data_IF_087345275145
#
_entry.id   IF_087345275145
#
_cell.length_a   1.000
_cell.length_b   1.000
_cell.length_c   1.000
_cell.angle_alpha   90.00
_cell.angle_beta   90.00
_cell.angle_gamma   90.00
#
_symmetry.space_group_name_H-M   'P 1'
#
loop_
_entity.id
_entity.type
_entity.pdbx_description
1 polymer ?
#
# COMPACT_ATOMS: atom_id res chain seq x y z
N UNK A 1 -33.05 -11.83 53.74
CA UNK A 1 -32.28 -11.05 52.87
C UNK A 1 -30.86 -11.37 52.96
N UNK A 2 -29.66 -12.09 52.52
CA UNK A 2 -28.45 -11.87 52.77
C UNK A 2 -27.75 -11.22 51.55
N UNK A 3 -27.74 -10.28 51.86
CA UNK A 3 -26.84 -9.58 50.73
C UNK A 3 -25.30 -9.99 50.62
N UNK A 4 -24.83 -10.69 49.49
CA UNK A 4 -23.37 -11.23 49.82
C UNK A 4 -22.55 -10.25 48.78
N UNK A 5 -21.48 -9.53 49.27
CA UNK A 5 -20.78 -8.38 48.81
C UNK A 5 -19.77 -9.35 47.64
N UNK A 6 -20.39 -9.62 46.31
CA UNK A 6 -19.15 -9.88 45.43
C UNK A 6 -18.54 -8.78 45.63
N UNK A 7 -17.43 -9.14 46.17
CA UNK A 7 -15.58 -7.91 45.28
C UNK A 7 -15.59 -8.71 43.83
N UNK A 8 -15.44 -8.17 43.14
CA UNK A 8 -15.11 -8.51 41.52
C UNK A 8 -13.74 -7.53 41.55
N UNK A 9 -12.36 -8.63 41.80
CA UNK A 9 -10.73 -7.78 41.46
C UNK A 9 -11.20 -7.69 39.82
N UNK A 10 -11.35 -6.55 39.37
CA UNK A 10 -11.00 -6.35 38.36
C UNK A 10 -9.27 -5.51 38.58
N UNK A 11 -8.18 -6.34 37.60
CA UNK A 11 -6.88 -6.46 37.47
C UNK A 11 -6.88 -4.58 36.51
N UNK A 12 -6.87 -3.23 37.16
CA UNK A 12 -6.75 -2.41 36.75
C UNK A 12 -5.09 -2.70 35.83
N UNK A 13 -4.86 -2.64 34.43
CA UNK A 13 -3.34 -2.76 33.99
C UNK A 13 -3.04 -1.21 34.15
N UNK A 14 -1.72 -1.14 34.41
CA UNK A 14 -1.05 0.27 34.23
C UNK A 14 -0.96 1.03 33.27
N UNK A 15 -1.63 2.44 33.58
CA UNK A 15 -1.35 3.00 32.17
C UNK A 15 -0.52 3.18 31.25
N UNK A 16 0.94 2.58 31.32
CA UNK A 16 2.65 2.49 31.26
C UNK A 16 1.94 1.49 30.34
N UNK A 17 1.53 0.12 30.74
CA UNK A 17 1.19 -0.73 30.06
C UNK A 17 0.44 -0.85 29.01
N UNK A 18 -0.06 -0.28 28.64
CA UNK A 18 -1.04 0.38 27.91
C UNK A 18 -0.71 0.77 26.83
N UNK A 19 -0.04 1.91 27.40
CA UNK A 19 1.11 2.63 26.22
C UNK A 19 1.90 1.94 25.91
N UNK A 20 2.96 1.12 26.46
CA UNK A 20 3.62 -0.03 25.80
C UNK A 20 3.15 -0.78 24.57
N UNK A 21 1.96 -1.63 25.11
CA UNK A 21 1.24 -2.32 23.98
C UNK A 21 0.79 -1.56 22.86
N UNK A 22 0.27 -0.06 22.66
CA UNK A 22 0.06 -0.01 21.73
C UNK A 22 1.56 0.54 20.94
N UNK A 23 2.55 0.97 21.58
CA UNK A 23 3.67 0.87 21.16
C UNK A 23 4.32 0.10 19.97
N UNK A 24 4.02 -1.32 20.64
CA UNK A 24 4.22 -2.58 19.98
C UNK A 24 3.69 -2.43 18.50
N UNK A 25 2.23 -1.73 18.52
CA UNK A 25 1.16 -2.38 17.38
C UNK A 25 1.95 -1.48 15.97
N UNK A 26 2.10 -0.06 16.38
CA UNK A 26 2.56 1.01 15.21
C UNK A 26 3.76 0.56 14.50
N UNK A 27 3.67 0.99 13.40
CA UNK A 27 4.93 0.88 11.99
C UNK A 27 5.41 2.09 12.17
N UNK A 28 6.83 1.96 11.98
CA UNK A 28 8.21 2.60 12.29
C UNK A 28 7.66 4.04 11.63
N UNK A 29 7.07 4.40 11.07
CA UNK A 29 6.26 5.94 10.35
C UNK A 29 6.25 6.56 11.69
N UNK A 30 4.95 6.00 12.32
CA UNK A 30 4.19 5.90 13.40
C UNK A 30 5.04 6.37 14.62
N UNK A 31 6.04 5.41 14.45
CA UNK A 31 6.85 5.38 15.83
C UNK A 31 7.63 6.51 15.57
N UNK A 32 8.09 7.12 14.64
CA UNK A 32 9.21 7.83 14.55
C UNK A 32 8.16 9.28 14.57
N UNK A 33 6.72 9.59 14.55
CA UNK A 33 5.88 10.74 14.55
C UNK A 33 6.04 10.60 15.95
N UNK A 34 5.68 9.34 16.68
CA UNK A 34 5.57 9.73 17.84
C UNK A 34 6.87 10.08 18.69
N UNK A 35 7.67 9.34 18.27
CA UNK A 35 9.07 9.80 19.31
C UNK A 35 9.32 11.37 18.95
N UNK A 36 9.00 12.05 17.33
CA UNK A 36 9.36 13.31 18.30
C UNK A 36 8.17 14.41 18.59
N UNK A 37 6.81 13.69 18.89
CA UNK A 37 5.62 14.13 19.94
C UNK A 37 6.28 14.08 21.04
N UNK A 38 6.82 13.09 21.74
CA UNK A 38 7.25 12.89 22.86
C UNK A 38 8.78 13.97 22.80
N UNK A 39 9.33 14.37 22.40
CA UNK A 39 10.07 14.96 22.28
C UNK A 39 10.39 16.26 22.56
N UNK A 40 9.06 16.87 21.55
CA UNK A 40 8.40 17.86 21.97
C UNK A 40 8.22 17.93 23.13
N UNK A 41 7.00 17.46 23.86
CA UNK A 41 6.22 17.31 25.12
C UNK A 41 7.23 17.14 26.38
N UNK A 42 8.59 16.20 25.83
CA UNK A 42 9.02 16.17 27.55
C UNK A 42 10.75 16.86 27.34
N UNK A 43 10.69 17.66 27.78
CA UNK A 43 12.45 18.42 27.66
C UNK A 43 13.63 17.86 28.16
N UNK A 44 13.11 16.71 29.13
CA UNK A 44 14.23 15.64 29.84
C UNK A 44 14.45 14.68 28.72
N UNK A 45 14.10 14.57 27.87
CA UNK A 45 14.84 14.13 26.77
C UNK A 45 15.44 14.45 25.44
N UNK A 46 16.56 13.74 25.12
CA UNK A 46 16.88 14.44 23.99
C UNK A 46 17.77 13.29 22.83
N UNK A 47 17.73 14.17 21.78
CA UNK A 47 18.31 13.37 20.51
C UNK A 47 19.58 13.67 20.12
N UNK A 48 20.30 12.14 21.08
CA UNK A 48 21.91 12.29 20.82
C UNK A 48 22.46 12.17 19.27
N UNK A 49 21.61 12.37 17.79
CA UNK A 49 21.74 12.40 16.28
C UNK A 49 22.44 13.96 16.44
N UNK A 50 22.00 14.87 17.60
CA UNK A 50 22.23 16.32 17.34
C UNK A 50 23.65 16.32 17.55
N UNK A 51 24.81 15.87 16.42
CA UNK A 51 25.95 16.70 16.45
C UNK A 51 25.93 17.55 16.57
N UNK A 52 25.94 18.85 17.93
CA UNK A 52 26.17 20.00 17.83
C UNK A 52 26.73 20.56 16.60
N UNK A 53 26.27 21.01 15.38
CA UNK A 53 27.15 21.40 14.16
C UNK A 53 28.34 22.59 14.96
N UNK A 54 28.42 23.13 15.51
CA UNK A 54 29.22 23.90 16.63
C UNK A 54 30.52 22.97 16.95
N UNK A 55 30.89 22.32 16.93
CA UNK A 55 32.08 21.27 16.97
C UNK A 55 32.57 20.82 16.44
N UNK A 56 32.42 21.04 14.65
CA UNK A 56 32.84 20.70 13.65
C UNK A 56 33.83 21.87 13.01
N UNK A 57 33.28 23.04 13.54
CA UNK A 57 33.93 24.05 12.53
C UNK A 57 35.44 24.22 13.39
N UNK A 58 35.82 24.17 14.31
CA UNK A 58 37.11 24.37 14.72
C UNK A 58 38.16 23.58 13.76
N UNK A 59 37.83 22.26 13.49
CA UNK A 59 39.26 21.29 12.40
C UNK A 59 39.39 21.90 11.30
N UNK A 60 38.36 22.29 10.60
CA UNK A 60 39.08 22.91 9.56
C UNK A 60 39.45 23.91 8.68
N UNK A 61 40.15 24.89 10.28
CA UNK A 61 40.71 26.12 10.12
C UNK A 61 42.60 25.63 10.16
N UNK A 62 43.24 24.64 10.49
CA UNK A 62 44.16 24.27 10.65
C UNK A 62 45.28 23.42 9.34
N UNK A 63 44.53 23.31 8.36
CA UNK A 63 45.26 22.95 7.30
C UNK A 63 44.85 23.48 5.90
N UNK A 64 45.31 24.89 5.92
CA UNK A 64 45.73 25.44 4.68
C UNK A 64 46.70 26.22 4.35
N UNK A 65 48.03 26.21 4.94
CA UNK A 65 49.12 26.62 4.99
C UNK A 65 49.43 26.38 3.42
N UNK A 66 48.45 26.70 2.06
CA UNK A 66 48.98 27.07 0.53
C UNK A 66 47.92 27.59 0.11
N UNK A 67 47.90 28.97 0.16
CA UNK A 67 48.41 29.68 -1.66
C UNK A 67 48.15 30.75 -1.43
N UNK A 68 49.13 31.33 -2.18
CA UNK A 68 49.67 33.32 -2.03
C UNK A 68 48.93 33.43 -2.98
N UNK A 69 48.37 35.16 -2.02
CA UNK A 69 48.34 36.12 -2.66
C UNK A 69 46.69 36.80 -3.01
N UNK A 70 45.47 36.67 -2.43
CA UNK A 70 44.53 37.37 -2.59
C UNK A 70 44.61 38.48 -1.32
N UNK A 71 44.90 39.89 -1.69
CA UNK A 71 45.01 40.82 -0.95
C UNK A 71 43.45 41.11 -0.93
N UNK A 72 42.90 40.99 0.30
CA UNK A 72 41.68 41.57 1.04
C UNK A 72 41.37 42.90 0.95
N UNK A 73 41.58 43.61 -0.14
CA UNK A 73 41.67 45.22 0.15
C UNK A 73 40.90 45.93 -1.73
N UNK A 74 40.40 45.07 -2.63
CA UNK A 74 40.06 45.40 -4.04
C UNK A 74 38.51 45.38 -3.89
N UNK A 75 37.64 45.00 -2.70
CA UNK A 75 35.91 44.85 -3.56
C UNK A 75 36.21 46.04 -2.19
N UNK A 76 36.16 47.46 -2.29
CA UNK A 76 35.51 48.49 -1.58
C UNK A 76 33.78 48.74 -1.63
N UNK A 77 33.33 48.03 -2.89
CA UNK A 77 31.65 49.09 -3.41
C UNK A 77 31.14 47.60 -3.71
N UNK A 78 29.65 47.77 -3.82
CA UNK A 78 28.62 46.54 -3.95
C UNK A 78 28.60 46.39 -5.81
N UNK A 79 29.24 47.86 -6.15
CA UNK A 79 28.68 47.77 -7.67
C UNK A 79 29.92 47.12 -8.66
N UNK A 80 31.17 46.64 -8.35
CA UNK A 80 32.25 45.91 -8.96
C UNK A 80 31.68 44.29 -8.51
N UNK A 81 30.75 43.92 -8.43
CA UNK A 81 30.43 42.24 -8.58
C UNK A 81 29.70 42.14 -9.64
N UNK A 82 30.99 41.18 -10.65
CA UNK A 82 30.36 41.27 -12.03
C UNK A 82 28.93 39.75 -11.80
N UNK A 83 27.68 40.46 -13.15
CA UNK A 83 26.91 39.82 -13.26
C UNK A 83 26.73 38.65 -13.22
N UNK A 84 27.51 38.14 -13.42
CA UNK A 84 27.58 36.28 -13.84
C UNK A 84 27.70 35.98 -12.56
N UNK A 85 28.75 35.87 -11.21
CA UNK A 85 28.44 35.88 -10.03
C UNK A 85 27.18 35.92 -9.29
N UNK A 86 25.96 37.09 -9.47
CA UNK A 86 24.69 37.19 -8.64
C UNK A 86 24.05 36.47 -9.75
N UNK A 87 24.20 35.66 -11.21
CA UNK A 87 23.30 34.81 -11.32
C UNK A 87 23.77 33.23 -11.27
N UNK A 88 25.04 33.12 -10.62
CA UNK A 88 25.26 31.26 -10.20
C UNK A 88 24.07 31.58 -8.91
N UNK A 89 22.77 30.88 -9.02
CA UNK A 89 22.34 30.44 -8.15
C UNK A 89 22.73 29.27 -7.09
N UNK A 90 21.52 29.71 -5.95
CA UNK A 90 22.13 28.64 -4.76
C UNK A 90 21.87 27.20 -5.28
N UNK A 91 23.59 27.14 -4.92
CA UNK A 91 23.84 25.52 -4.63
C UNK A 91 24.39 25.80 -3.22
N UNK A 92 23.71 25.41 -2.66
CA UNK A 92 24.02 24.79 -1.10
C UNK A 92 24.22 23.27 -1.46
N UNK A 93 25.41 22.30 -0.86
CA UNK A 93 25.21 21.15 -1.17
C UNK A 93 24.35 20.39 -0.45
N UNK A 94 22.94 20.87 -0.05
CA UNK A 94 21.24 20.32 0.13
C UNK A 94 20.68 20.17 -1.66
N UNK A 95 21.38 20.77 -2.08
CA UNK A 95 20.42 20.29 -3.30
C UNK A 95 20.60 18.71 -4.07
N UNK A 96 20.64 17.46 -2.80
CA UNK A 96 19.91 16.43 -3.71
C UNK A 96 19.29 16.76 -5.02
N UNK A 97 20.10 16.13 -6.54
CA UNK A 97 18.92 16.50 -7.79
C UNK A 97 17.20 16.30 -7.21
N UNK A 98 16.46 17.32 -6.96
CA UNK A 98 14.77 17.05 -6.61
C UNK A 98 14.75 16.21 -7.83
N UNK A 99 14.15 15.42 -7.96
CA UNK A 99 13.84 14.44 -9.28
C UNK A 99 12.63 15.27 -9.89
N UNK A 100 13.16 15.20 -11.13
CA UNK A 100 11.90 16.22 -11.85
C UNK A 100 10.87 15.48 -11.81
N UNK A 101 9.67 15.73 -10.96
CA UNK A 101 8.70 15.90 -11.29
C UNK A 101 8.22 15.46 -12.52
N UNK A 102 7.90 14.81 -13.75
CA UNK A 102 7.18 14.58 -14.72
C UNK A 102 5.78 15.25 -14.73
N UNK A 103 5.70 16.16 -15.05
CA UNK A 103 4.04 16.55 -14.80
C UNK A 103 3.42 15.76 -16.08
N UNK A 104 3.35 14.09 -15.90
CA UNK A 104 2.55 13.78 -16.66
C UNK A 104 1.20 14.04 -17.14
N UNK A 105 0.18 14.51 -17.96
CA UNK A 105 -0.90 15.20 -18.49
C UNK A 105 -1.81 14.19 -17.82
N UNK A 106 -2.89 14.41 -17.08
CA UNK A 106 -3.54 13.97 -16.34
C UNK A 106 -4.62 12.98 -17.33
N UNK A 107 -5.28 11.65 -17.44
CA UNK A 107 -6.33 11.52 -18.41
C UNK A 107 -7.32 12.84 -18.36
N UNK A 108 -8.00 13.46 -17.62
CA UNK A 108 -8.81 15.05 -18.14
C UNK A 108 -8.09 15.97 -19.13
N UNK A 109 -6.97 16.39 -18.77
CA UNK A 109 -5.98 17.16 -19.60
C UNK A 109 -6.36 16.65 -20.74
N UNK A 110 -5.61 15.51 -20.92
CA UNK A 110 -5.94 14.87 -22.25
C UNK A 110 -7.58 15.12 -23.09
N UNK A 111 -8.48 14.98 -22.06
CA UNK A 111 -10.00 15.24 -23.03
C UNK A 111 -10.35 16.78 -22.99
N UNK A 112 -9.66 17.61 -22.01
CA UNK A 112 -9.55 18.96 -22.51
C UNK A 112 -8.80 19.57 -23.36
N UNK A 113 -7.97 19.08 -23.95
CA UNK A 113 -6.82 19.36 -24.97
C UNK A 113 -8.08 18.57 -26.30
N UNK A 114 -8.29 17.86 -26.08
CA UNK A 114 -9.52 17.68 -27.34
C UNK A 114 -10.64 18.28 -27.87
N UNK A 115 -11.19 18.44 -26.12
CA UNK A 115 -12.55 19.55 -26.21
C UNK A 115 -12.05 20.62 -27.07
N UNK A 116 -10.29 21.27 -26.73
CA UNK A 116 -10.32 22.94 -27.57
C UNK A 116 -9.88 22.55 -29.03
N UNK A 117 -9.37 21.35 -29.24
CA UNK A 117 -9.65 20.97 -30.39
C UNK A 117 -10.91 20.99 -31.16
N UNK A 118 -11.95 21.03 -31.10
CA UNK A 118 -13.46 21.08 -31.42
C UNK A 118 -13.83 22.55 -31.52
N UNK A 119 -14.70 22.51 -32.56
CA UNK A 119 -15.24 24.37 -32.40
C UNK A 119 -16.90 23.60 -32.31
N UNK A 120 -17.24 23.91 -30.96
CA UNK A 120 -17.70 23.88 -30.46
C UNK A 120 -19.09 25.36 -29.98
N UNK A 121 -20.19 25.21 -30.19
CA UNK A 121 -20.43 26.94 -29.22
C UNK A 121 -19.87 26.65 -27.56
N UNK A 122 -20.31 28.18 -26.96
CA UNK A 122 -19.55 28.22 -25.94
C UNK A 122 -20.37 27.86 -24.54
N UNK A 123 -21.62 27.72 -24.96
CA UNK A 123 -22.30 26.74 -24.25
C UNK A 123 -22.62 25.43 -24.30
N UNK A 124 -22.22 24.66 -25.55
CA UNK A 124 -21.88 23.06 -25.67
C UNK A 124 -20.26 22.66 -24.76
N UNK A 125 -19.84 23.75 -25.07
CA UNK A 125 -17.90 23.65 -24.61
C UNK A 125 -18.16 23.90 -22.73
N UNK A 126 -19.03 24.86 -22.27
CA UNK A 126 -19.41 25.11 -20.62
C UNK A 126 -19.78 23.69 -20.62
N UNK A 127 -20.62 22.55 -21.12
CA UNK A 127 -21.30 21.36 -21.00
C UNK A 127 -20.70 20.12 -21.22
N UNK A 128 -19.69 20.15 -21.85
CA UNK A 128 -18.85 19.00 -22.50
C UNK A 128 -17.82 19.19 -21.77
N UNK A 129 -17.17 20.35 -20.90
CA UNK A 129 -16.16 20.42 -20.08
C UNK A 129 -16.80 19.75 -18.46
N UNK A 130 -17.82 19.79 -18.11
CA UNK A 130 -18.15 19.87 -17.10
C UNK A 130 -18.71 18.45 -16.89
N UNK A 131 -19.21 17.32 -18.34
CA UNK A 131 -19.57 16.07 -18.54
C UNK A 131 -17.36 15.64 -18.22
N UNK A 132 -16.70 16.13 -18.78
CA UNK A 132 -15.42 15.71 -18.23
C UNK A 132 -14.74 15.65 -17.02
N UNK A 133 -15.09 16.82 -16.30
CA UNK A 133 -14.99 16.67 -14.97
C UNK A 133 -15.70 15.39 -14.06
N UNK A 134 -17.06 14.96 -14.26
CA UNK A 134 -17.60 13.89 -14.00
C UNK A 134 -17.16 12.86 -14.27
N UNK A 135 -16.25 12.08 -15.43
CA UNK A 135 -15.85 11.16 -15.87
C UNK A 135 -14.32 10.23 -14.45
N UNK A 136 -14.73 9.09 -13.94
CA UNK A 136 -13.61 8.77 -13.60
C UNK A 136 -12.58 8.26 -13.94
N UNK A 137 -11.05 7.95 -12.98
CA UNK A 137 -10.16 7.46 -13.95
C UNK A 137 -10.27 6.64 -14.56
N UNK A 138 -11.36 5.10 -15.18
CA UNK A 138 -11.65 4.01 -15.63
C UNK A 138 -12.12 4.51 -16.71
N UNK A 139 -12.26 5.92 -17.28
CA UNK A 139 -13.41 6.57 -17.85
C UNK A 139 -14.80 6.14 -18.48
N UNK A 140 -15.28 6.17 -17.53
CA UNK A 140 -16.43 5.35 -17.39
C UNK A 140 -17.55 7.16 -16.35
N UNK A 141 -18.51 6.98 -17.12
CA UNK A 141 -19.32 8.08 -16.49
C UNK A 141 -21.01 7.68 -15.67
N UNK A 142 -19.93 7.30 -14.32
CA UNK A 142 -21.05 6.77 -13.30
C UNK A 142 -22.23 7.67 -12.46
N UNK A 143 -22.41 8.90 -13.33
CA UNK A 143 -23.49 9.85 -12.85
C UNK A 143 -24.67 9.86 -13.90
N UNK A 144 -25.79 9.97 -13.62
CA UNK A 144 -27.19 9.80 -14.61
C UNK A 144 -27.15 10.86 -15.07
N UNK A 145 -27.41 11.06 -15.98
CA UNK A 145 -27.62 12.64 -17.18
C UNK A 145 -28.69 13.44 -16.42
N UNK A 146 -29.79 12.90 -15.81
CA UNK A 146 -30.50 13.68 -15.12
C UNK A 146 -30.23 14.31 -13.80
N UNK A 147 -29.54 13.53 -13.10
CA UNK A 147 -28.28 14.16 -11.73
C UNK A 147 -27.68 14.94 -12.09
N UNK A 148 -27.01 14.63 -12.97
CA UNK A 148 -25.97 15.94 -13.99
C UNK A 148 -26.39 17.13 -14.10
N UNK A 149 -27.92 17.23 -15.16
CA UNK A 149 -28.50 18.27 -14.94
C UNK A 149 -29.02 19.30 -14.56
N UNK A 150 -29.51 18.69 -13.10
CA UNK A 150 -29.60 19.15 -11.45
C UNK A 150 -28.85 19.61 -11.22
N UNK A 151 -27.89 18.78 -10.69
CA UNK A 151 -26.49 19.95 -10.45
C UNK A 151 -25.82 21.22 -11.32
N UNK A 152 -25.75 20.54 -12.75
CA UNK A 152 -25.52 22.04 -13.34
C UNK A 152 -26.40 23.36 -13.15
N UNK A 153 -27.46 22.56 -12.82
CA UNK A 153 -28.32 23.98 -12.97
C UNK A 153 -28.33 24.61 -11.86
N UNK A 154 -27.89 24.30 -10.71
CA UNK A 154 -27.55 24.32 -9.52
C UNK A 154 -26.01 25.56 -9.32
N UNK A 155 -25.40 25.10 -9.81
CA UNK A 155 -24.04 25.25 -9.94
C UNK A 155 -23.85 26.85 -10.94
N UNK A 156 -24.43 26.86 -11.76
CA UNK A 156 -24.10 28.39 -12.69
C UNK A 156 -25.34 28.30 -12.90
N UNK A 157 -26.69 28.35 -12.38
CA UNK A 157 -27.73 28.85 -11.96
C UNK A 157 -28.43 29.18 -13.98
N UNK A 158 -28.36 28.34 -14.70
CA UNK A 158 -28.76 28.14 -16.30
C UNK A 158 -29.46 26.78 -16.38
N UNK A 159 -30.89 26.98 -16.22
CA UNK A 159 -31.86 25.62 -17.06
C UNK A 159 -30.85 25.05 -18.68
N UNK A 160 -30.51 23.93 -18.22
CA UNK A 160 -30.31 23.10 -19.08
C UNK A 160 -31.20 21.92 -19.73
N UNK A 161 -31.77 21.55 -20.71
CA UNK A 161 -32.68 20.51 -20.88
C UNK A 161 -31.59 19.39 -20.51
N UNK A 162 -32.24 17.98 -20.93
CA UNK A 162 -31.93 16.73 -20.42
C UNK A 162 -31.00 16.72 -22.20
N UNK A 163 -31.85 17.05 -23.44
CA UNK A 163 -31.22 16.97 -24.69
C UNK A 163 -30.12 17.38 -24.85
N UNK A 164 -29.86 18.48 -24.21
CA UNK A 164 -28.52 19.16 -24.66
C UNK A 164 -27.46 18.53 -23.97
N UNK A 165 -27.59 18.15 -22.61
CA UNK A 165 -26.82 17.65 -21.80
C UNK A 165 -26.57 15.83 -22.52
N UNK A 166 -27.40 15.24 -23.16
CA UNK A 166 -26.91 13.90 -23.69
C UNK A 166 -26.42 14.17 -24.90
N UNK A 167 -26.27 15.50 -25.64
CA UNK A 167 -25.51 16.04 -27.16
C UNK A 167 -23.88 16.11 -26.37
N UNK A 168 -24.05 16.82 -25.42
CA UNK A 168 -22.70 16.67 -24.28
C UNK A 168 -22.04 15.59 -24.45
N UNK A 169 -22.65 14.63 -24.09
CA UNK A 169 -22.61 13.06 -23.40
C UNK A 169 -22.19 12.72 -24.86
N UNK A 170 -22.72 12.57 -26.01
CA UNK A 170 -22.70 11.91 -27.54
C UNK A 170 -20.70 13.31 -27.53
N UNK A 171 -20.84 13.99 -27.66
CA UNK A 171 -19.16 14.53 -27.88
C UNK A 171 -18.36 14.41 -27.20
N UNK A 172 -18.48 13.98 -25.95
CA UNK A 172 -17.39 13.37 -25.29
C UNK A 172 -17.55 12.12 -25.65
N UNK A 173 -18.38 11.21 -25.94
CA UNK A 173 -18.73 9.44 -26.19
C UNK A 173 -17.47 10.18 -28.10
N UNK A 174 -17.33 10.98 -28.71
CA UNK A 174 -16.60 11.11 -29.80
C UNK A 174 -15.40 11.31 -29.71
N UNK A 175 -14.85 11.34 -28.12
CA UNK A 175 -13.28 11.79 -27.86
C UNK A 175 -12.54 10.59 -28.26
N UNK A 176 -11.30 10.49 -28.25
CA UNK A 176 -10.50 9.07 -28.21
C UNK A 176 -9.69 9.34 -26.93
N UNK A 177 -9.61 8.13 -25.85
CA UNK A 177 -9.77 6.64 -26.59
C UNK A 177 -11.02 6.52 -26.94
N UNK A 178 -11.81 5.38 -27.29
CA UNK A 178 -13.25 4.72 -28.14
C UNK A 178 -13.73 4.24 -26.91
N UNK A 179 -15.32 4.95 -26.79
CA UNK A 179 -15.78 4.37 -25.52
C UNK A 179 -15.52 4.90 -24.19
N UNK A 180 -15.13 5.96 -23.91
CA UNK A 180 -14.91 7.13 -22.96
C UNK A 180 -16.23 7.77 -22.66
N UNK A 181 -16.88 7.84 -21.54
CA UNK A 181 -17.83 8.29 -21.08
C UNK A 181 -19.04 7.22 -21.38
N UNK A 182 -18.98 6.05 -21.38
CA UNK A 182 -19.79 5.32 -21.44
C UNK A 182 -20.53 4.76 -19.96
N UNK A 183 -21.64 4.85 -20.16
CA UNK A 183 -22.59 4.53 -18.81
C UNK A 183 -22.41 3.23 -18.05
N UNK A 184 -22.32 2.22 -19.32
CA UNK A 184 -22.06 0.49 -18.80
C UNK A 184 -21.02 0.24 -19.50
N UNK A 185 -20.49 -1.21 -19.47
CA UNK A 185 -19.35 -1.84 -19.93
C UNK A 185 -20.36 -2.43 -21.49
N UNK A 186 -21.46 -2.71 -21.65
CA UNK A 186 -21.98 -3.00 -22.27
C UNK A 186 -22.13 -1.92 -23.54
N UNK A 187 -22.53 -0.47 -23.26
CA UNK A 187 -22.01 0.72 -24.28
C UNK A 187 -20.99 0.73 -24.88
N UNK A 188 -19.61 0.81 -23.52
CA UNK A 188 -17.92 0.96 -23.93
C UNK A 188 -17.70 0.18 -24.83
N UNK A 189 -18.28 -1.16 -25.26
CA UNK A 189 -17.66 -2.24 -25.99
C UNK A 189 -18.51 -1.68 -26.97
N UNK A 190 -19.98 -1.31 -27.55
CA UNK A 190 -20.64 -0.96 -28.71
C UNK A 190 -19.95 0.01 -28.86
N UNK A 191 -19.91 1.47 -28.42
CA UNK A 191 -18.62 2.50 -29.16
C UNK A 191 -17.84 2.29 -29.38
N UNK A 192 -16.93 1.19 -29.46
CA UNK A 192 -15.81 0.98 -29.62
C UNK A 192 -15.96 -0.21 -30.97
N UNK A 193 -16.93 -0.57 -30.93
CA UNK A 193 -17.28 -1.63 -31.99
C UNK A 193 -17.62 -0.94 -33.23
N UNK A 194 -18.58 0.36 -32.96
CA UNK A 194 -19.03 0.96 -34.03
C UNK A 194 -17.97 2.02 -35.08
N UNK A 195 -16.66 2.54 -34.06
CA UNK A 195 -15.53 2.86 -34.65
C UNK A 195 -14.78 2.12 -35.24
N UNK A 196 -14.83 0.57 -35.21
CA UNK A 196 -14.13 -0.48 -36.33
C UNK A 196 -14.85 -0.44 -37.16
N UNK A 197 -13.68 -0.91 -38.58
CA UNK A 197 -14.34 -1.51 -39.58
C UNK A 197 -15.28 -2.56 -39.60
N UNK A 198 -16.56 -2.14 -40.11
CA UNK A 198 -17.62 -3.22 -40.12
C UNK A 198 -17.39 -4.52 -41.05
N UNK A 199 -16.93 -5.50 -40.98
CA UNK A 199 -16.75 -6.94 -41.06
C UNK A 199 -18.06 -7.53 -40.42
N UNK A 200 -17.93 -8.94 -41.38
CA UNK A 200 -19.60 -9.84 -40.57
C UNK A 200 -19.23 -10.20 -39.23
N UNK A 201 -18.11 -10.24 -38.68
CA UNK A 201 -17.21 -10.73 -37.18
C UNK A 201 -18.04 -9.42 -36.39
N UNK A 202 -17.54 -7.80 -36.66
CA UNK A 202 -18.02 -7.26 -35.94
C UNK A 202 -19.39 -6.80 -35.58
N UNK A 203 -20.05 -6.97 -36.94
CA UNK A 203 -21.50 -6.72 -36.49
C UNK A 203 -22.11 -7.81 -35.96
N UNK A 204 -21.76 -9.16 -35.65
CA UNK A 204 -22.46 -10.61 -34.99
C UNK A 204 -21.83 -10.23 -33.80
N UNK A 205 -20.58 -9.48 -33.39
CA UNK A 205 -19.98 -9.31 -32.20
C UNK A 205 -20.86 -8.42 -31.66
N UNK A 206 -21.22 -6.90 -32.44
CA UNK A 206 -22.53 -5.65 -32.11
C UNK A 206 -23.86 -6.65 -31.87
N UNK A 207 -24.29 -7.60 -32.13
CA UNK A 207 -25.61 -8.19 -32.04
C UNK A 207 -25.33 -9.27 -30.83
N UNK A 208 -24.52 -9.99 -30.51
CA UNK A 208 -24.19 -10.54 -29.43
C UNK A 208 -24.47 -9.19 -28.01
N UNK A 209 -23.34 -8.72 -27.95
CA UNK A 209 -23.53 -7.04 -26.97
C UNK A 209 -24.64 -6.69 -26.26
N UNK A 210 -25.44 -6.23 -27.91
CA UNK A 210 -26.54 -5.79 -27.88
C UNK A 210 -27.91 -6.34 -27.13
N UNK A 211 -28.07 -7.65 -27.52
CA UNK A 211 -29.26 -8.95 -27.02
C UNK A 211 -28.75 -9.69 -25.88
N UNK A 212 -27.57 -10.04 -26.00
CA UNK A 212 -27.20 -11.14 -25.18
C UNK A 212 -25.93 -10.95 -24.43
N UNK A 213 -25.86 -10.08 -23.78
CA UNK A 213 -24.73 -10.03 -22.68
C UNK A 213 -24.48 -10.35 -21.56
N UNK A 214 -25.74 -10.71 -21.22
CA UNK A 214 -25.96 -11.41 -19.74
C UNK A 214 -25.11 -12.82 -20.01
N UNK A 215 -25.69 -13.65 -20.94
CA UNK A 215 -25.13 -14.68 -21.36
C UNK A 215 -24.14 -14.83 -22.04
N UNK A 216 -23.21 -13.66 -22.45
CA UNK A 216 -21.91 -13.58 -22.78
C UNK A 216 -20.97 -13.68 -21.60
N UNK A 217 -21.66 -12.53 -20.66
CA UNK A 217 -20.62 -12.69 -19.53
C UNK A 217 -20.53 -13.74 -18.97
N UNK A 218 -21.78 -14.97 -18.84
CA UNK A 218 -21.34 -15.84 -18.07
C UNK A 218 -21.13 -17.51 -18.96
N UNK A 219 -20.64 -17.37 -20.25
CA UNK A 219 -20.17 -17.81 -21.24
C UNK A 219 -21.14 -18.72 -21.64
N UNK A 220 -22.20 -18.60 -21.79
CA UNK A 220 -23.32 -19.36 -22.07
C UNK A 220 -23.10 -19.68 -23.62
N UNK A 221 -21.99 -20.00 -24.24
CA UNK A 221 -21.81 -20.44 -25.68
C UNK A 221 -22.81 -21.12 -26.31
N UNK A 222 -23.12 -22.29 -25.94
CA UNK A 222 -24.08 -23.04 -26.19
C UNK A 222 -25.63 -22.28 -26.94
N UNK A 223 -25.86 -21.56 -25.90
CA UNK A 223 -27.01 -20.67 -25.81
C UNK A 223 -27.13 -19.30 -27.07
N UNK A 224 -26.07 -18.64 -27.10
CA UNK A 224 -25.75 -17.45 -28.05
C UNK A 224 -25.97 -18.31 -29.37
N UNK A 225 -25.14 -19.36 -29.70
CA UNK A 225 -25.04 -20.16 -31.20
C UNK A 225 -26.59 -20.61 -31.49
N UNK A 226 -27.31 -21.09 -30.49
CA UNK A 226 -28.88 -21.49 -30.63
C UNK A 226 -29.73 -20.24 -31.06
N UNK A 227 -29.05 -19.44 -30.69
CA UNK A 227 -29.92 -18.20 -31.05
C UNK A 227 -29.55 -16.79 -32.44
N UNK A 228 -27.77 -16.75 -31.98
CA UNK A 228 -27.58 -16.61 -33.49
C UNK A 228 -27.59 -17.04 -34.82
N UNK A 229 -27.83 -18.54 -34.63
CA UNK A 229 -27.96 -19.48 -35.88
C UNK A 229 -26.36 -19.52 -36.90
N UNK A 230 -25.22 -18.67 -36.03
CA UNK A 230 -23.63 -18.29 -36.85
C UNK A 230 -23.08 -20.18 -36.57
N UNK A 231 -22.04 -20.18 -37.60
CA UNK A 231 -21.24 -21.11 -37.78
C UNK A 231 -20.25 -20.78 -36.28
N UNK A 232 -19.54 -22.13 -36.20
CA UNK A 232 -19.03 -22.08 -34.90
C UNK A 232 -17.51 -21.35 -35.22
N UNK A 233 -16.95 -21.51 -36.09
CA UNK A 233 -15.97 -20.68 -36.76
C UNK A 233 -16.42 -18.86 -36.51
N UNK A 234 -17.24 -18.58 -37.33
CA UNK A 234 -17.93 -16.79 -37.14
C UNK A 234 -18.05 -16.45 -35.62
N UNK A 235 -18.72 -17.31 -35.05
CA UNK A 235 -18.77 -16.81 -33.48
C UNK A 235 -17.63 -17.18 -32.71
N UNK A 236 -16.16 -17.75 -32.86
CA UNK A 236 -15.17 -18.06 -32.54
C UNK A 236 -14.28 -16.64 -32.84
N UNK A 237 -14.62 -16.08 -34.48
CA UNK A 237 -13.98 -14.95 -34.66
C UNK A 237 -14.93 -13.34 -34.18
N UNK A 238 -15.97 -13.43 -33.76
CA UNK A 238 -16.44 -12.39 -33.24
C UNK A 238 -16.51 -12.33 -31.53
N UNK A 239 -16.06 -13.55 -30.82
CA UNK A 239 -15.92 -13.78 -29.95
C UNK A 239 -14.24 -13.24 -29.27
N UNK A 240 -12.88 -13.31 -30.75
CA UNK A 240 -11.95 -12.78 -30.83
C UNK A 240 -11.80 -11.27 -30.53
N UNK A 241 -12.99 -10.95 -31.56
CA UNK A 241 -12.80 -9.35 -31.66
C UNK A 241 -13.50 -8.67 -30.56
N UNK A 242 -14.86 -9.49 -29.39
CA UNK A 242 -14.69 -8.41 -28.59
C UNK A 242 -13.84 -8.74 -27.47
N UNK A 243 -13.44 -10.24 -27.08
CA UNK A 243 -11.81 -10.03 -26.20
C UNK A 243 -10.74 -8.74 -26.66
N UNK A 244 -10.48 -8.31 -27.92
CA UNK A 244 -9.78 -7.65 -28.18
C UNK A 244 -9.83 -5.84 -27.77
N UNK A 245 -11.56 -5.62 -27.48
CA UNK A 245 -11.73 -4.60 -27.00
C UNK A 245 -11.06 -4.39 -25.84
N UNK A 246 -11.08 -2.76 -24.97
CA UNK A 246 -10.44 -2.11 -23.81
C UNK A 246 -11.68 -2.21 -23.28
N UNK A 247 -11.67 -2.74 -21.85
CA UNK A 247 -13.30 -2.57 -21.25
C UNK A 247 -12.64 -1.45 -20.36
N UNK A 248 -11.47 -0.42 -20.60
CA UNK A 248 -11.02 0.34 -19.18
C UNK A 248 -10.56 1.30 -20.57
N UNK A 249 -11.29 2.27 -21.40
CA UNK A 249 -10.47 3.03 -21.78
C UNK A 249 -9.87 4.05 -20.94
N UNK A 250 -9.80 4.68 -19.94
CA UNK A 250 -9.00 5.38 -19.51
C UNK A 250 -7.61 5.16 -18.48
N UNK A 251 -7.75 3.43 -18.62
CA UNK A 251 -7.04 2.61 -17.84
C UNK A 251 -5.43 2.96 -18.24
N UNK A 252 -5.14 3.33 -19.75
CA UNK A 252 -3.82 3.63 -20.13
C UNK A 252 -3.07 5.08 -19.88
N UNK A 253 -3.53 5.56 -19.06
CA UNK A 253 -3.30 6.95 -18.24
C UNK A 253 -3.40 6.99 -16.76
N UNK A 254 -3.46 5.91 -15.99
CA UNK A 254 -3.97 5.37 -14.79
C UNK A 254 -2.08 5.66 -14.57
N UNK A 255 -1.64 6.65 -14.16
CA UNK A 255 -0.11 7.03 -13.79
C UNK A 255 0.84 5.74 -13.15
N UNK A 256 2.00 5.96 -14.15
CA UNK A 256 2.73 4.92 -12.99
C UNK A 256 3.03 5.32 -11.77
N UNK A 257 2.98 7.18 -11.45
CA UNK A 257 2.68 7.60 -10.06
C UNK A 257 1.97 6.88 -9.06
N UNK A 258 0.80 6.52 -9.59
CA UNK A 258 -0.46 6.07 -8.43
C UNK A 258 0.59 4.76 -8.01
N UNK A 259 0.82 3.97 -8.73
CA UNK A 259 1.61 2.27 -8.65
C UNK A 259 2.69 2.99 -7.63
N UNK A 260 3.28 3.57 -7.92
CA UNK A 260 4.76 4.20 -7.28
C UNK A 260 4.35 4.92 -6.15
N UNK A 261 2.89 5.66 -5.65
CA UNK A 261 2.55 5.84 -4.06
C UNK A 261 2.25 4.92 -3.21
N UNK A 262 2.51 3.65 -3.62
CA UNK A 262 2.35 2.62 -2.62
C UNK A 262 3.82 1.77 -2.18
N UNK A 263 4.78 2.60 -2.31
CA UNK A 263 5.55 2.06 -1.88
C UNK A 263 6.08 1.41 -0.28
N UNK A 264 5.65 0.25 -0.04
CA UNK A 264 5.89 -0.42 1.20
C UNK A 264 7.14 -0.17 1.61
N UNK A 265 7.24 0.12 2.78
CA UNK A 265 8.55 0.87 3.98
C UNK A 265 8.78 -0.55 4.42
N UNK A 266 9.56 -1.53 4.27
CA UNK A 266 9.58 -2.66 5.57
C UNK A 266 10.15 -2.24 6.64
N UNK A 267 9.71 -2.97 7.83
CA UNK A 267 10.34 -2.88 8.96
C UNK A 267 11.44 -3.85 9.29
N UNK A 268 11.57 -4.68 8.65
CA UNK A 268 12.74 -5.82 8.72
C UNK A 268 13.17 -6.18 7.38
N UNK A 269 14.83 -5.93 7.40
CA UNK A 269 15.14 -6.52 6.23
C UNK A 269 16.07 -7.97 6.90
N UNK A 270 15.78 -8.80 6.02
CA UNK A 270 16.61 -10.33 6.17
C UNK A 270 17.29 -10.50 4.81
N UNK A 271 18.87 -10.81 5.47
CA UNK A 271 20.11 -10.72 4.50
C UNK A 271 20.68 -12.30 4.59
N UNK A 272 20.72 -12.97 3.56
CA UNK A 272 21.55 -14.05 3.58
C UNK A 272 22.56 -14.40 2.90
N UNK A 273 23.86 -14.53 3.86
CA UNK A 273 25.28 -14.49 3.37
C UNK A 273 25.67 -15.56 4.23
N UNK A 274 25.47 -16.57 2.38
CA UNK A 274 26.32 -18.06 2.74
C UNK A 274 25.37 -18.95 3.75
N UNK A 275 24.37 -19.07 3.97
CA UNK A 275 23.79 -19.37 4.67
C UNK A 275 23.22 -19.40 5.97
N UNK A 276 24.14 -17.92 6.23
CA UNK A 276 23.52 -17.91 8.06
C UNK A 276 22.15 -16.35 7.23
N UNK A 277 21.58 -16.54 8.54
CA UNK A 277 20.71 -15.67 8.51
C UNK A 277 20.55 -14.39 9.19
N UNK A 278 20.96 -13.25 8.69
CA UNK A 278 20.85 -11.73 9.71
C UNK A 278 19.32 -10.96 9.75
N UNK A 279 18.89 -10.74 10.78
CA UNK A 279 17.93 -10.03 10.42
C UNK A 279 18.72 -8.84 10.99
N UNK A 280 17.78 -7.42 10.33
CA UNK A 280 18.19 -6.49 10.67
C UNK A 280 17.01 -5.61 11.21
N UNK A 281 16.57 -4.41 11.82
CA UNK A 281 15.64 -4.36 11.83
C UNK A 281 15.55 -2.72 11.04
N UNK A 282 14.46 -2.23 10.45
CA UNK A 282 14.82 -1.03 9.82
C UNK A 282 14.39 0.38 10.77
N UNK A 283 16.00 0.33 11.01
CA UNK A 283 15.26 1.61 12.02
C UNK A 283 16.14 2.92 11.87
N UNK A 284 16.59 3.14 10.51
CA UNK A 284 17.03 4.70 10.01
C UNK A 284 16.81 5.51 10.23
N UNK A 285 15.21 6.00 11.17
CA UNK A 285 14.91 7.31 11.16
C UNK A 285 14.38 7.26 12.68
N UNK A 286 14.85 6.10 13.61
CA UNK A 286 14.60 6.39 14.97
C UNK A 286 15.98 6.87 15.76
N UNK A 287 16.13 8.10 16.40
CA UNK A 287 16.80 8.57 16.56
C UNK A 287 17.18 7.71 18.19
N UNK A 288 18.89 7.96 18.59
CA UNK A 288 19.22 7.37 19.96
C UNK A 288 19.17 8.31 20.68
N UNK A 289 18.14 7.92 21.61
CA UNK A 289 17.13 8.98 22.55
C UNK A 289 17.71 8.61 24.08
N UNK A 290 18.23 9.84 24.68
CA UNK A 290 19.21 10.29 25.66
C UNK A 290 18.42 11.17 27.17
N UNK A 291 18.89 10.86 28.30
CA UNK A 291 18.12 11.75 29.49
C UNK A 291 19.16 13.05 29.14
N UNK A 292 18.46 14.36 29.18
CA UNK A 292 19.03 15.22 28.99
C UNK A 292 20.40 15.67 30.47
N UNK A 293 21.06 15.82 30.42
CA UNK A 293 22.45 15.73 31.36
C UNK A 293 22.26 16.82 32.32
N UNK A 294 21.38 18.20 31.81
CA UNK A 294 21.18 19.34 32.21
C UNK A 294 20.40 18.93 33.74
N UNK A 295 19.22 18.60 33.42
CA UNK A 295 17.90 17.94 34.13
C UNK A 295 18.35 16.95 35.15
N UNK A 296 19.08 15.87 35.00
CA UNK A 296 19.63 14.99 35.73
C UNK A 296 20.33 15.63 37.12
N UNK A 297 21.37 17.14 36.67
CA UNK A 297 22.50 17.61 37.31
C UNK A 297 21.13 18.88 38.23
N UNK A 298 20.31 19.15 37.73
CA UNK A 298 19.57 20.31 38.40
C UNK A 298 18.61 18.96 39.69
N UNK A 299 17.69 17.80 39.12
CA UNK A 299 17.73 16.79 40.27
C UNK A 299 18.58 16.50 41.28
N UNK A 300 19.74 16.43 41.21
CA UNK A 300 20.66 15.58 41.96
C UNK A 300 21.16 17.25 42.69
N UNK A 301 20.99 18.41 42.84
CA UNK A 301 21.36 19.74 42.98
C UNK A 301 20.18 19.90 44.20
N UNK A 302 19.16 19.87 43.46
CA UNK A 302 17.85 19.99 44.53
C UNK A 302 17.52 18.48 45.48
N UNK A 303 18.04 17.53 45.55
CA UNK A 303 17.96 16.50 46.50
C UNK A 303 18.55 16.48 47.73
N UNK A 304 19.87 17.08 47.27
CA UNK A 304 21.17 17.24 48.39
C UNK A 304 20.79 18.68 48.79
N UNK A 305 20.25 19.65 47.93
CA UNK A 305 19.65 20.80 49.17
C UNK A 305 18.45 20.65 49.44
N UNK A 306 18.51 19.71 50.77
CA UNK A 306 17.09 19.46 51.68
C UNK A 306 16.24 20.55 52.62
N UNK A 307 17.45 21.64 53.21
CA UNK A 307 17.46 22.01 54.40
C UNK A 307 16.86 23.52 54.07
N UNK A 308 16.28 24.10 52.82
CA UNK A 308 15.86 25.19 52.13
C UNK A 308 14.90 25.22 51.28
N UNK A 309 13.56 24.29 51.50
CA UNK A 309 12.83 24.03 50.58
C UNK A 309 11.48 24.45 50.82
N UNK A 310 11.47 25.94 49.88
CA UNK A 310 9.92 26.65 49.36
C UNK A 310 8.91 25.57 49.00
N UNK A 311 7.65 25.49 48.83
CA UNK A 311 6.79 25.28 48.61
C UNK A 311 6.89 25.05 47.11
N UNK A 312 7.13 26.23 46.29
CA UNK A 312 7.43 26.44 44.64
C UNK A 312 8.43 25.37 44.48
N UNK A 313 9.48 25.28 45.40
CA UNK A 313 10.41 24.48 44.98
C UNK A 313 10.36 22.95 45.21
N UNK A 314 9.13 22.32 46.14
CA UNK A 314 9.33 20.78 46.12
C UNK A 314 8.11 20.56 44.58
N UNK A 315 7.43 21.12 44.28
CA UNK A 315 6.95 21.25 43.34
C UNK A 315 7.22 20.98 41.85
N UNK A 316 8.29 22.21 41.81
CA UNK A 316 9.48 22.23 40.32
C UNK A 316 10.09 20.63 40.77
N UNK A 317 10.90 20.20 41.76
CA UNK A 317 11.46 19.29 41.89
C UNK A 317 10.74 18.00 41.45
N UNK A 318 9.07 17.56 42.14
CA UNK A 318 8.21 16.92 41.56
C UNK A 318 7.89 16.85 39.92
N UNK A 319 8.29 17.80 39.63
CA UNK A 319 7.61 18.30 37.84
C UNK A 319 9.20 17.30 37.38
N UNK A 320 10.19 17.58 37.41
CA UNK A 320 11.45 17.57 36.80
C UNK A 320 11.44 16.06 37.41
N UNK A 321 11.12 15.67 38.18
CA UNK A 321 11.06 13.99 38.91
C UNK A 321 10.19 13.14 38.00
N UNK A 322 9.01 13.54 37.75
CA UNK A 322 7.58 13.20 36.55
C UNK A 322 7.96 12.78 35.56
N UNK A 323 8.59 14.20 35.14
CA UNK A 323 9.43 14.06 33.25
C UNK A 323 10.64 12.79 33.41
N UNK A 324 11.45 13.31 34.31
CA UNK A 324 12.87 11.91 34.02
C UNK A 324 12.25 10.55 34.24
N UNK A 325 11.40 10.42 35.18
CA UNK A 325 10.75 9.20 35.50
C UNK A 325 10.38 8.61 33.98
N UNK A 326 9.14 9.72 33.30
CA UNK A 326 8.88 9.46 32.27
C UNK A 326 9.31 9.57 30.78
N UNK A 327 10.67 10.15 31.09
CA UNK A 327 11.58 9.82 29.83
C UNK A 327 12.34 8.15 29.89
N UNK A 328 12.73 8.42 30.85
CA UNK A 328 13.33 7.06 31.78
C UNK A 328 12.74 5.75 30.97
N UNK A 329 11.23 5.68 31.62
CA UNK A 329 10.25 4.69 31.31
C UNK A 329 9.99 4.72 29.52
N UNK A 330 10.28 5.94 28.80
CA UNK A 330 10.25 5.75 27.44
C UNK A 330 11.39 4.86 26.54
N UNK A 331 12.65 5.23 27.35
CA UNK A 331 13.69 5.11 26.50
C UNK A 331 13.65 3.28 26.77
N UNK A 332 13.27 2.66 28.51
CA UNK A 332 13.36 1.93 28.18
C UNK A 332 12.16 0.37 27.60
N UNK A 333 11.33 1.47 27.12
CA UNK A 333 9.93 1.22 26.61
C UNK A 333 10.48 0.88 24.51
N UNK A 334 10.95 1.72 24.24
CA UNK A 334 11.61 1.92 23.21
C UNK A 334 12.67 0.74 22.58
N UNK A 335 13.44 0.89 23.72
CA UNK A 335 14.61 -0.40 23.73
C UNK A 335 13.71 -1.92 23.82
N UNK A 336 13.19 -1.91 24.86
CA UNK A 336 12.68 -3.21 24.80
C UNK A 336 11.29 -3.82 23.80
N UNK A 337 10.46 -2.28 22.97
CA UNK A 337 9.78 -2.85 21.87
C UNK A 337 10.64 -3.48 20.41
N UNK A 338 12.22 -2.98 20.70
CA UNK A 338 13.09 -3.42 19.56
C UNK A 338 13.81 -4.64 20.24
N UNK A 339 13.93 -5.09 21.29
CA UNK A 339 14.33 -6.88 21.45
C UNK A 339 13.51 -7.61 21.33
N UNK A 340 12.23 -6.71 21.51
CA UNK A 340 11.17 -7.79 21.12
C UNK A 340 10.34 -8.10 20.12
N UNK A 341 10.49 -6.88 18.82
CA UNK A 341 10.37 -7.20 17.40
C UNK A 341 11.53 -8.39 17.41
N UNK A 342 12.91 -7.82 17.14
CA UNK A 342 13.97 -8.75 16.85
C UNK A 342 13.93 -10.12 17.27
N UNK A 343 13.80 -9.97 18.42
CA UNK A 343 13.52 -12.03 18.99
C UNK A 343 12.76 -12.51 18.51
N UNK A 344 11.14 -11.70 18.53
CA UNK A 344 9.82 -12.26 17.65
C UNK A 344 10.51 -12.56 15.74
N UNK A 345 11.07 -11.41 15.43
CA UNK A 345 11.64 -12.09 14.07
C UNK A 345 12.43 -12.90 13.98
N UNK A 346 13.85 -12.92 14.41
CA UNK A 346 14.98 -14.10 14.96
C UNK A 346 13.91 -15.76 14.91
N UNK A 347 13.03 -15.22 15.85
CA UNK A 347 12.41 -16.96 15.96
C UNK A 347 11.27 -17.57 14.78
N UNK A 348 10.90 -16.60 13.98
CA UNK A 348 10.32 -16.55 13.07
C UNK A 348 11.23 -17.44 11.69
N UNK A 349 12.51 -16.33 11.41
CA UNK A 349 13.43 -16.12 10.43
C UNK A 349 13.92 -18.18 10.88
N UNK A 350 13.81 -18.24 12.57
CA UNK A 350 15.01 -19.87 12.29
C UNK A 350 14.19 -20.79 11.93
N UNK A 351 12.67 -20.56 12.30
CA UNK A 351 11.75 -21.50 12.69
C UNK A 351 11.06 -21.44 10.75
N UNK A 352 11.76 -21.02 10.44
CA UNK A 352 11.07 -20.62 8.29
C UNK A 352 12.60 -20.63 7.74
N UNK A 353 13.38 -21.11 8.23
CA UNK A 353 15.13 -20.97 7.66
C UNK A 353 14.94 -21.69 6.05
N UNK A 354 14.24 -22.56 5.56
CA UNK A 354 13.82 -23.24 4.53
C UNK A 354 13.75 -22.22 3.17
N UNK A 355 12.74 -21.75 3.54
CA UNK A 355 12.12 -21.02 2.98
C UNK A 355 13.13 -19.37 2.45
N UNK A 356 13.40 -18.76 3.77
CA UNK A 356 14.43 -17.83 4.33
C UNK A 356 15.76 -17.78 2.68
N UNK A 357 16.44 -19.52 2.86
CA UNK A 357 17.52 -19.75 2.26
C UNK A 357 17.04 -19.93 0.82
N UNK A 358 16.21 -20.71 0.18
CA UNK A 358 16.08 -21.24 -0.90
C UNK A 358 14.52 -20.40 -1.68
N UNK A 359 13.92 -19.47 -1.51
CA UNK A 359 12.73 -18.66 -1.31
C UNK A 359 11.76 -19.36 -2.28
N UNK A 360 11.49 -20.89 -1.99
CA UNK A 360 10.13 -21.48 -2.26
C UNK A 360 9.21 -21.53 -1.27
N UNK A 361 8.21 -20.98 -1.76
CA UNK A 361 7.00 -20.84 -0.55
C UNK A 361 6.26 -22.36 -0.13
N UNK A 362 6.12 -23.32 -1.21
CA UNK A 362 6.33 -24.25 -1.12
C UNK A 362 7.16 -25.15 0.52
N UNK A 363 7.84 -24.76 0.90
CA UNK A 363 8.73 -25.45 2.13
C UNK A 363 8.82 -24.49 3.01
N UNK A 364 7.56 -23.02 3.00
CA UNK A 364 6.90 -23.11 4.43
C UNK A 364 5.98 -23.75 5.32
N UNK A 365 6.68 -24.29 6.38
CA UNK A 365 6.65 -25.16 7.54
C UNK A 365 4.80 -24.15 7.92
N UNK A 366 4.32 -25.37 8.56
CA UNK A 366 3.30 -24.76 9.11
C UNK A 366 3.68 -23.86 10.15
N UNK A 367 2.96 -22.83 11.12
CA UNK A 367 3.71 -22.16 12.24
C UNK A 367 2.11 -21.41 12.99
N UNK A 368 1.93 -21.41 13.90
CA UNK A 368 1.14 -20.79 14.80
C UNK A 368 1.74 -19.43 15.54
N UNK A 369 1.09 -18.67 16.01
CA UNK A 369 1.40 -17.83 16.84
C UNK A 369 1.69 -18.19 18.56
N UNK A 370 1.22 -19.55 18.75
CA UNK A 370 1.86 -20.13 20.13
C UNK A 370 3.34 -20.82 20.16
N UNK A 371 3.58 -20.92 18.36
CA UNK A 371 4.76 -21.72 18.89
C UNK A 371 5.96 -20.51 18.65
N UNK A 372 5.63 -19.50 18.36
CA UNK A 372 6.61 -18.46 18.38
C UNK A 372 6.54 -17.70 19.73
N UNK A 373 5.43 -17.85 20.81
CA UNK A 373 4.99 -17.68 22.15
C UNK A 373 5.81 -18.81 22.99
N UNK A 374 6.09 -19.61 22.69
CA UNK A 374 6.29 -20.77 23.26
C UNK A 374 8.32 -20.74 23.20
N UNK A 375 8.62 -20.28 22.38
CA UNK A 375 9.83 -20.15 22.19
C UNK A 375 10.82 -18.55 22.53
N UNK A 376 9.89 -17.55 22.39
CA UNK A 376 10.27 -16.47 22.59
C UNK A 376 9.82 -15.87 24.08
N UNK A 377 9.24 -16.96 24.94
CA UNK A 377 8.59 -16.25 25.91
C UNK A 377 6.85 -15.37 25.96
N UNK A 378 7.58 -14.54 25.35
CA UNK A 378 6.16 -13.54 25.13
C UNK A 378 4.54 -14.22 24.97
N UNK A 379 4.08 -13.26 25.15
CA UNK A 379 2.20 -13.68 25.33
C UNK A 379 2.38 -14.00 23.97
N UNK A 380 0.90 -14.76 23.70
CA UNK A 380 0.21 -14.78 21.88
C UNK A 380 -0.06 -13.34 21.16
N UNK A 381 -0.81 -12.90 22.43
CA UNK A 381 -1.33 -11.15 21.89
C UNK A 381 -0.15 -10.04 21.69
N UNK A 382 1.01 -10.21 22.73
CA UNK A 382 2.28 -9.80 22.08
C UNK A 382 2.78 -9.91 20.89
N UNK A 383 2.87 -11.40 20.58
CA UNK A 383 3.36 -11.68 19.02
C UNK A 383 2.29 -11.23 17.84
N UNK A 384 0.63 -11.31 18.44
CA UNK A 384 0.00 -11.12 17.09
C UNK A 384 0.20 -9.36 16.82
N UNK A 385 -0.03 -8.73 17.69
CA UNK A 385 0.45 -7.07 17.36
C UNK A 385 1.90 -6.89 17.02
N UNK A 386 2.84 -7.71 17.38
CA UNK A 386 4.00 -7.66 16.18
C UNK A 386 4.17 -7.70 15.24
N UNK A 387 3.00 -8.90 14.57
CA UNK A 387 2.92 -9.40 13.40
C UNK A 387 2.21 -8.86 12.47
N UNK A 388 0.77 -7.55 13.31
CA UNK A 388 -0.02 -7.38 12.07
C UNK A 388 0.87 -5.96 11.87
N UNK A 389 0.41 -5.25 10.78
CA UNK A 389 0.66 -4.51 9.93
C UNK A 389 2.38 -4.32 9.76
N UNK A 390 3.28 -4.92 9.83
CA UNK A 390 4.68 -5.26 9.39
C UNK A 390 5.06 -6.18 8.21
N UNK A 391 6.03 -5.63 7.66
CA UNK A 391 6.39 -6.04 6.46
C UNK A 391 8.02 -6.30 6.72
N UNK A 392 8.84 -7.18 6.07
CA UNK A 392 10.39 -7.96 5.93
C UNK A 392 10.25 -8.09 4.69
N UNK A 393 11.48 -7.33 4.25
CA UNK A 393 12.17 -7.47 2.99
C UNK A 393 13.04 -8.55 2.90
N UNK A 394 13.17 -8.99 1.77
CA UNK A 394 14.19 -10.76 1.90
C UNK A 394 14.57 -10.39 0.31
N UNK A 395 15.70 -11.35 0.19
CA UNK A 395 16.08 -11.27 -1.32
C UNK A 395 15.38 -11.62 -2.26
N UNK A 396 14.00 -12.46 -2.10
CA UNK A 396 12.95 -12.65 -3.05
C UNK A 396 11.76 -11.59 -3.01
N UNK A 397 11.59 -10.71 -2.54
CA UNK A 397 10.57 -9.20 -2.47
C UNK A 397 10.26 -9.11 -0.81
N UNK A 398 9.01 -8.45 -0.74
CA UNK A 398 8.72 -8.19 0.47
C UNK A 398 7.59 -8.49 0.92
N UNK A 399 7.31 -9.22 2.13
CA UNK A 399 6.67 -10.08 2.78
C UNK A 399 5.78 -9.59 3.66
N UNK A 400 4.40 -9.81 4.43
CA UNK A 400 3.25 -9.38 5.36
C UNK A 400 4.39 -10.17 6.31
N UNK A 401 4.33 -9.88 7.94
CA UNK A 401 4.87 -11.03 8.65
C UNK A 401 3.71 -11.98 9.20
N UNK A 402 2.48 -11.54 8.84
CA UNK A 402 1.24 -12.45 8.63
C UNK A 402 1.02 -13.82 7.67
N UNK A 403 1.95 -13.48 6.45
CA UNK A 403 2.07 -14.81 5.52
C UNK A 403 2.58 -15.61 6.13
N UNK A 404 3.78 -15.62 6.99
CA UNK A 404 4.38 -16.75 7.43
C UNK A 404 3.61 -17.58 8.89
N UNK A 405 2.22 -16.76 9.16
CA UNK A 405 1.49 -17.62 9.85
C UNK A 405 0.09 -18.40 9.33
N UNK A 406 0.86 -19.96 8.33
CA UNK A 406 -0.40 -20.61 8.08
C UNK A 406 -0.96 -21.72 9.35
N UNK A 407 -2.04 -22.25 8.60
CA UNK A 407 -2.54 -22.93 9.59
C UNK A 407 -2.06 -24.25 8.82
N UNK A 408 -1.95 -25.43 9.61
CA UNK A 408 -1.63 -26.54 9.62
C UNK A 408 -2.85 -27.52 9.20
N UNK A 409 -2.57 -28.30 8.05
CA UNK A 409 -3.05 -30.33 7.80
C UNK A 409 -2.42 -30.78 8.04
N UNK A 410 -2.76 -32.07 8.37
CA UNK A 410 -2.39 -33.27 8.65
C UNK A 410 -2.22 -33.91 7.53
N UNK A 411 -1.53 -33.96 6.78
CA UNK A 411 -1.54 -35.50 5.57
C UNK A 411 -2.03 -37.17 5.88
N UNK A 412 -2.31 -38.07 5.12
CA UNK A 412 -2.34 -39.56 5.28
C UNK A 412 -1.18 -39.97 6.37
N UNK A 413 -0.06 -39.38 5.83
CA UNK A 413 0.89 -39.67 6.30
C UNK A 413 1.47 -39.17 8.20
N UNK A 414 0.65 -38.21 8.79
CA UNK A 414 0.99 -37.55 9.47
C UNK A 414 1.64 -36.36 9.47
N UNK A 415 2.36 -36.41 8.51
CA UNK A 415 3.33 -34.76 8.31
C UNK A 415 2.12 -33.67 8.18
N UNK A 416 2.58 -32.43 9.17
CA UNK A 416 2.14 -31.47 9.01
C UNK A 416 2.25 -30.32 7.63
N UNK A 417 1.27 -30.12 7.11
CA UNK A 417 1.67 -29.17 5.27
C UNK A 417 0.81 -28.16 5.55
N UNK A 418 1.55 -27.17 5.10
CA UNK A 418 1.15 -25.68 4.69
C UNK A 418 -0.37 -25.52 4.14
N UNK A 419 -1.72 -24.97 4.26
CA UNK A 419 -1.82 -24.30 3.42
C UNK A 419 -1.82 -23.75 2.31
N UNK A 420 -0.34 -22.43 2.05
CA UNK A 420 0.29 -22.36 0.96
C UNK A 420 0.58 -23.70 0.00
N UNK A 421 1.33 -24.46 0.48
CA UNK A 421 1.68 -25.60 -0.29
C UNK A 421 0.63 -25.86 -1.30
N UNK A 422 -0.13 -26.51 -0.36
CA UNK A 422 -1.35 -26.91 -1.45
C UNK A 422 -2.49 -26.14 -2.13
N UNK A 423 -2.30 -24.62 -1.72
CA UNK A 423 -2.84 -23.60 -2.99
C UNK A 423 -1.62 -23.46 -4.04
N UNK A 424 -0.45 -23.48 -4.34
CA UNK A 424 0.28 -24.06 -5.33
C UNK A 424 0.47 -25.37 -6.36
N UNK A 425 -0.18 -26.22 -5.37
CA UNK A 425 -0.50 -27.38 -6.35
C UNK A 425 -1.64 -27.07 -6.88
N UNK A 426 -2.42 -26.81 -6.40
CA UNK A 426 -3.92 -26.47 -6.85
C UNK A 426 -3.88 -25.90 -8.25
N UNK A 427 -2.92 -24.48 -7.98
CA UNK A 427 -2.60 -23.98 -9.28
C UNK A 427 -1.71 -24.68 -10.44
N UNK A 428 -1.14 -25.28 -10.05
CA UNK A 428 0.09 -26.05 -10.74
C UNK A 428 -1.41 -27.25 -11.54
N UNK A 429 -1.86 -27.95 -10.62
CA UNK A 429 -3.36 -28.50 -11.58
C UNK A 429 -3.71 -28.11 -12.50
N UNK A 430 -4.53 -26.57 -12.09
CA UNK A 430 -5.17 -25.90 -12.87
C UNK A 430 -4.40 -25.01 -14.12
N UNK A 431 -3.15 -24.88 -14.18
CA UNK A 431 -2.57 -24.41 -14.70
C UNK A 431 -1.95 -25.60 -15.84
N UNK A 432 -2.14 -26.77 -15.83
CA UNK A 432 -2.10 -28.39 -16.54
C UNK A 432 -3.13 -28.34 -17.00
N UNK A 433 -4.68 -28.00 -16.91
CA UNK A 433 -5.42 -28.15 -17.46
C UNK A 433 -6.35 -28.60 -18.71
N UNK A 434 -6.89 -29.12 -18.77
CA UNK A 434 -7.71 -29.28 -20.42
C UNK A 434 -8.85 -28.07 -20.65
N UNK A 435 -8.63 -26.32 -20.53
CA UNK A 435 -9.26 -25.52 -21.09
C UNK A 435 -10.35 -26.30 -21.82
N UNK A 436 -10.90 -26.93 -22.54
CA UNK A 436 -11.46 -27.29 -23.06
C UNK A 436 -12.67 -28.06 -22.01
N UNK A 437 -11.75 -29.06 -21.51
CA UNK A 437 -13.21 -29.45 -19.95
C UNK A 437 -12.53 -29.30 -18.58
N UNK A 438 -12.29 -27.94 -18.25
CA UNK A 438 -11.74 -27.52 -17.02
C UNK A 438 -12.01 -28.76 -15.85
N UNK A 439 -11.54 -28.63 -14.79
CA UNK A 439 -11.31 -29.59 -13.68
C UNK A 439 -12.55 -29.35 -12.61
N UNK A 440 -13.36 -29.90 -12.40
CA UNK A 440 -14.68 -29.13 -11.37
C UNK A 440 -13.83 -29.46 -10.16
N UNK A 441 -14.09 -28.75 -8.95
CA UNK A 441 -13.86 -28.60 -7.54
C UNK A 441 -13.81 -30.29 -7.17
N UNK A 442 -14.66 -31.15 -7.35
CA UNK A 442 -14.63 -32.46 -7.13
C UNK A 442 -13.35 -33.53 -7.41
N UNK A 443 -13.19 -33.12 -8.59
CA UNK A 443 -11.89 -33.86 -9.33
C UNK A 443 -10.36 -33.10 -8.81
N UNK A 444 -10.64 -31.64 -8.67
CA UNK A 444 -9.36 -31.00 -7.73
C UNK A 444 -8.99 -31.62 -6.49
N UNK A 445 -10.07 -31.97 -5.47
CA UNK A 445 -10.51 -33.01 -4.67
C UNK A 445 -10.00 -34.36 -4.14
N UNK A 446 -9.96 -34.93 -5.70
CA UNK A 446 -9.61 -36.21 -6.41
C UNK A 446 -8.39 -36.36 -6.06
N UNK A 447 -7.97 -35.42 -6.84
CA UNK A 447 -6.05 -35.66 -7.54
C UNK A 447 -5.32 -35.19 -6.18
N UNK A 448 -6.01 -34.20 -5.48
CA UNK A 448 -4.94 -34.48 -4.02
C UNK A 448 -5.14 -35.33 -3.42
N UNK A 449 -6.16 -35.99 -3.16
CA UNK A 449 -6.27 -37.07 -2.42
C UNK A 449 -5.86 -38.18 -2.46
N UNK A 450 -5.60 -38.41 -4.20
CA UNK A 450 -4.27 -38.88 -4.54
C UNK A 450 -2.92 -38.62 -4.31
N UNK A 451 -2.74 -37.62 -4.34
CA UNK A 451 -1.67 -36.98 -3.75
C UNK A 451 -1.00 -37.07 -2.37
N UNK A 452 -1.62 -37.89 -1.31
CA UNK A 452 -1.70 -37.87 -0.09
C UNK A 452 -2.41 -36.91 0.57
N UNK A 453 -3.54 -35.53 0.40
CA UNK A 453 -3.91 -34.69 0.78
C UNK A 453 -5.05 -34.95 0.75
N UNK A 454 -5.99 -35.15 2.21
CA UNK A 454 -6.89 -35.52 2.46
C UNK A 454 -7.93 -33.95 2.60
N UNK A 455 -8.38 -34.06 1.40
CA UNK A 455 -8.97 -32.50 1.09
C UNK A 455 -10.57 -32.19 0.85
N UNK A 456 -11.30 -31.87 1.93
CA UNK A 456 -12.63 -31.36 1.19
C UNK A 456 -13.50 -30.87 0.06
N UNK A 457 -14.43 -30.91 -0.58
CA UNK A 457 -14.60 -30.03 -1.93
C UNK A 457 -14.71 -29.09 -1.51
N UNK A 458 -15.03 -28.09 -0.34
CA UNK A 458 -15.54 -27.00 0.12
C UNK A 458 -13.83 -25.87 0.64
N UNK A 459 -13.34 -26.79 0.89
CA UNK A 459 -12.34 -26.48 1.42
C UNK A 459 -11.20 -25.97 0.08
N UNK A 460 -11.34 -27.04 -1.02
CA UNK A 460 -10.86 -26.74 -2.22
C UNK A 460 -11.47 -25.36 -2.61
N UNK A 461 -12.78 -25.39 -2.88
CA UNK A 461 -13.64 -24.18 -3.13
C UNK A 461 -13.30 -23.10 -2.93
N UNK A 462 -13.19 -23.00 -0.90
CA UNK A 462 -12.50 -22.14 -0.70
C UNK A 462 -11.19 -21.42 -0.66
N UNK A 463 -10.13 -21.90 -0.82
CA UNK A 463 -8.85 -22.07 -1.52
C UNK A 463 -8.75 -20.99 -3.33
N UNK A 464 -9.73 -21.93 -3.76
CA UNK A 464 -9.74 -21.37 -4.97
C UNK A 464 -10.20 -19.93 -5.11
N UNK A 465 -11.36 -19.64 -4.39
CA UNK A 465 -11.49 -18.02 -4.17
C UNK A 465 -10.40 -17.24 -3.15
N UNK A 466 -9.99 -17.47 -2.58
CA UNK A 466 -8.50 -16.86 -2.07
C UNK A 466 -7.74 -16.74 -3.30
N UNK A 467 -7.39 -17.54 -4.03
CA UNK A 467 -6.79 -17.12 -4.88
C UNK A 467 -7.07 -16.54 -6.35
N UNK A 468 -8.80 -15.84 -6.32
CA UNK A 468 -9.14 -15.63 -7.00
C UNK A 468 -9.78 -16.30 -8.40
N UNK A 469 -9.05 -17.52 -8.20
CA UNK A 469 -9.18 -18.21 -9.78
C UNK A 469 -11.41 -19.06 -10.23
N UNK A 470 -11.19 -18.60 -11.07
CA UNK A 470 -12.99 -18.31 -10.96
C UNK A 470 -13.31 -19.85 -11.39
N UNK A 471 -14.68 -20.29 -11.12
CA UNK A 471 -15.22 -21.64 -10.76
C UNK A 471 -15.10 -22.13 -12.67
N UNK A 472 -14.32 -23.80 -12.55
CA UNK A 472 -14.51 -24.72 -13.56
C UNK A 472 -15.14 -23.81 -15.06
N UNK A 473 -16.76 -23.76 -15.32
CA UNK A 473 -17.42 -23.62 -16.17
C UNK A 473 -16.66 -21.55 -16.97
N UNK A 474 -16.52 -21.35 -16.11
CA UNK A 474 -15.89 -19.75 -16.34
C UNK A 474 -14.28 -19.93 -16.82
N UNK A 475 -13.49 -21.50 -16.04
CA UNK A 475 -11.94 -21.57 -17.03
C UNK A 475 -12.30 -22.13 -18.52
N UNK A 476 -13.56 -22.38 -19.20
CA UNK A 476 -13.92 -22.65 -20.43
C UNK A 476 -13.43 -21.89 -21.87
N UNK A 477 -12.59 -22.31 -22.52
CA UNK A 477 -12.26 -21.83 -23.37
C UNK A 477 -12.25 -22.79 -24.76
N UNK A 478 -12.78 -22.36 -25.99
CA UNK A 478 -13.24 -22.78 -26.95
C UNK A 478 -11.76 -23.50 -27.93
#
# INVERSE_FOLDING_TARGET
MRQGLQQKLQQKIAPQQIQFIKMLEVNTLEMEERIKQELEENPALEDSGESNPEESFDDILYNNEQNEDLSLGDYRSEDDIPDYKLRSGNYSEDNTPGMSVSADSSFRDFLLDQLNLKLLSERESALTEYVIGNIDHDGYLRRDVESMVDDYSFHVGITVSDDEMREAVKVVQSFEPAGVAAMTLRECLMLQLERKEQTDAVKLAYKILDTRFEEFSKKHFDKILKYTNASEDEFKAAVTEITRLNPKPGGAWESEYELGSSTIIPDYVVENDNGVLNVLLNSKNIPDLQINRNYSEMFEEYSNNKSNQSKDMKDAVLFVKQKLDSAKWFINAVKQRQDTLMATMQAIVNKQSEFFISGDETKLKPMILKDISDITGFDVSTISRVSNNKYVQTDFGIYSLKFFFSESMQNEQGEEVSAIEIKKILEECIAGENKRSPLTDDKLAEILKDKGYVIARRTVAKYREQMNIPVARMRKEI
#
